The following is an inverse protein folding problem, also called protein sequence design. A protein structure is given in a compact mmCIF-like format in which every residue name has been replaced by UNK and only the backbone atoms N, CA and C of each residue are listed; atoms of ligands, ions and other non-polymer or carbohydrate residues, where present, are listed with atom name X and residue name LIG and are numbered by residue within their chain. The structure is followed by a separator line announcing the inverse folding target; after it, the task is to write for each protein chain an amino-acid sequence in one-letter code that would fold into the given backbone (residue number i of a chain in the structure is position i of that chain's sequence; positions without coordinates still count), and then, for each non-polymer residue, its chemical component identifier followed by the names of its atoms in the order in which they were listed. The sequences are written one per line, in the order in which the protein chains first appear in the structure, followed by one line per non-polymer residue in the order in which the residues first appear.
data_IF_514025141851
#
_entry.id   IF_514025141851
#
_cell.length_a   1.000
_cell.length_b   1.000
_cell.length_c   1.000
_cell.angle_alpha   90.00
_cell.angle_beta   90.00
_cell.angle_gamma   90.00
#
_symmetry.space_group_name_H-M   'P 1'
#
loop_
_entity.id
_entity.type
_entity.pdbx_description
1 polymer ?
#
# COMPACT_ATOMS: atom_id res chain seq x y z
N UNK A 1 -60.18 61.22 46.89
CA UNK A 1 -59.53 60.21 48.09
C UNK A 1 -58.88 59.09 48.23
N UNK A 2 -57.45 59.36 48.52
CA UNK A 2 -56.89 59.06 49.97
C UNK A 2 -56.33 57.35 49.80
N UNK A 3 -55.11 57.42 48.94
CA UNK A 3 -53.61 56.95 50.17
C UNK A 3 -53.76 55.14 50.46
N UNK A 4 -52.42 55.05 50.23
CA UNK A 4 -50.89 54.94 50.48
C UNK A 4 -50.81 53.54 51.06
N UNK A 5 -49.60 52.83 50.53
CA UNK A 5 -48.57 52.25 51.33
C UNK A 5 -48.87 50.41 50.84
N UNK A 6 -47.52 50.00 50.56
CA UNK A 6 -46.23 50.02 50.46
C UNK A 6 -46.09 48.07 50.95
N UNK A 7 -45.28 47.78 50.39
CA UNK A 7 -43.89 46.69 50.79
C UNK A 7 -43.98 45.31 51.32
N UNK A 8 -43.28 43.85 50.71
CA UNK A 8 -42.81 43.19 50.79
C UNK A 8 -43.39 41.49 50.94
N UNK A 9 -43.38 40.58 50.44
CA UNK A 9 -42.05 39.99 50.60
C UNK A 9 -42.28 38.54 49.57
N UNK A 10 -41.04 38.15 48.77
CA UNK A 10 -40.58 37.04 48.90
C UNK A 10 -41.53 35.87 47.56
N UNK A 11 -40.52 35.03 46.59
CA UNK A 11 -40.13 33.81 46.34
C UNK A 11 -41.40 32.83 45.96
N UNK A 12 -41.09 32.02 44.79
CA UNK A 12 -39.92 31.49 44.14
C UNK A 12 -40.36 31.29 42.70
N UNK A 13 -39.43 31.46 41.86
CA UNK A 13 -38.78 30.50 41.19
C UNK A 13 -39.48 29.03 40.64
N UNK A 14 -39.95 28.90 39.10
CA UNK A 14 -39.42 27.93 38.88
C UNK A 14 -38.99 28.39 37.29
N UNK A 15 -37.38 28.11 36.88
CA UNK A 15 -37.02 27.78 35.63
C UNK A 15 -36.78 26.36 35.80
N UNK A 16 -37.02 25.50 34.72
CA UNK A 16 -36.65 24.57 34.39
C UNK A 16 -36.53 24.60 33.02
N UNK A 17 -35.46 24.76 32.54
CA UNK A 17 -34.55 23.90 31.90
C UNK A 17 -35.09 22.96 30.23
N UNK A 18 -35.52 23.85 29.87
CA UNK A 18 -35.66 22.85 28.16
C UNK A 18 -34.46 22.56 27.12
N UNK A 19 -33.21 22.34 27.97
CA UNK A 19 -32.32 22.37 27.02
C UNK A 19 -31.18 21.50 27.94
N UNK A 20 -31.17 20.23 27.46
CA UNK A 20 -30.07 19.37 28.04
C UNK A 20 -29.97 17.80 28.03
N UNK A 21 -30.68 17.63 26.85
CA UNK A 21 -30.47 15.97 26.10
C UNK A 21 -29.68 15.87 25.11
N UNK A 22 -29.32 17.01 24.37
CA UNK A 22 -28.64 16.97 22.79
C UNK A 22 -27.27 16.84 22.60
N UNK A 23 -26.53 17.54 23.34
CA UNK A 23 -25.28 18.33 23.53
C UNK A 23 -23.91 17.45 23.45
N UNK A 24 -24.08 16.34 23.71
CA UNK A 24 -22.39 15.34 24.02
C UNK A 24 -22.38 15.08 22.75
N UNK A 25 -23.31 14.55 21.40
CA UNK A 25 -22.80 14.11 20.59
C UNK A 25 -22.02 14.63 19.27
N UNK A 26 -22.51 16.11 19.73
CA UNK A 26 -22.14 17.16 18.39
C UNK A 26 -20.30 17.33 18.34
N UNK A 27 -20.37 17.50 19.80
CA UNK A 27 -18.94 17.88 19.70
C UNK A 27 -17.73 16.93 19.40
N UNK A 28 -18.04 15.61 19.68
CA UNK A 28 -17.67 14.16 19.52
C UNK A 28 -17.30 14.14 18.06
N UNK A 29 -19.03 14.31 17.45
CA UNK A 29 -18.81 13.88 15.98
C UNK A 29 -17.90 14.99 15.58
N UNK A 30 -17.81 16.39 15.40
CA UNK A 30 -17.34 17.47 15.27
C UNK A 30 -15.94 17.02 14.95
N UNK A 31 -15.61 16.49 16.34
CA UNK A 31 -14.03 16.62 16.42
C UNK A 31 -13.54 14.81 15.46
N UNK A 32 -14.33 13.82 15.83
CA UNK A 32 -14.05 13.07 14.60
C UNK A 32 -14.27 13.31 13.27
N UNK A 33 -14.53 14.45 12.78
CA UNK A 33 -15.18 14.76 11.49
C UNK A 33 -13.78 15.74 11.01
N UNK A 34 -13.09 16.83 11.89
CA UNK A 34 -12.35 17.49 11.72
C UNK A 34 -10.99 16.13 11.74
N UNK A 35 -10.99 15.53 12.56
CA UNK A 35 -9.22 14.57 12.42
C UNK A 35 -9.64 13.78 10.94
N UNK A 36 -10.71 13.64 10.88
CA UNK A 36 -11.00 12.30 9.26
C UNK A 36 -10.47 13.87 7.97
N UNK A 37 -11.18 14.94 8.17
CA UNK A 37 -10.78 15.92 7.29
C UNK A 37 -9.32 16.16 7.21
N UNK A 38 -8.54 16.39 8.33
CA UNK A 38 -7.45 16.93 8.04
C UNK A 38 -6.21 15.75 7.72
N UNK A 39 -6.83 14.47 8.40
CA UNK A 39 -5.87 13.17 7.77
C UNK A 39 -6.10 13.09 6.23
N UNK A 40 -7.92 13.03 5.70
CA UNK A 40 -7.58 12.95 4.49
C UNK A 40 -6.63 14.06 3.74
N UNK A 41 -6.85 15.13 4.22
CA UNK A 41 -5.35 16.38 3.59
C UNK A 41 -4.03 16.45 3.89
N UNK A 42 -3.13 15.79 4.85
CA UNK A 42 -2.53 15.49 4.72
C UNK A 42 -2.06 14.22 3.98
N UNK A 43 -2.87 12.94 3.46
CA UNK A 43 -2.66 11.97 2.60
C UNK A 43 -2.44 12.48 1.19
N UNK A 44 -3.31 13.62 0.78
CA UNK A 44 -3.45 14.43 -0.17
C UNK A 44 -1.81 14.39 -0.45
N UNK A 45 -1.66 15.90 0.12
CA UNK A 45 -0.29 16.65 0.48
C UNK A 45 0.84 15.34 -0.05
N UNK A 46 0.96 14.28 0.62
CA UNK A 46 1.56 13.19 0.75
C UNK A 46 1.86 13.13 -0.70
N UNK A 47 0.90 12.25 -0.75
CA UNK A 47 0.60 11.76 -2.87
C UNK A 47 0.91 12.70 -3.66
N UNK A 48 0.97 14.40 -3.17
CA UNK A 48 1.10 15.50 -4.23
C UNK A 48 2.63 15.51 -4.38
N UNK A 49 3.31 15.28 -3.36
CA UNK A 49 4.94 14.97 -2.98
C UNK A 49 5.37 13.77 -3.97
N UNK A 50 4.75 12.81 -3.56
CA UNK A 50 5.44 11.34 -4.38
C UNK A 50 5.23 11.69 -5.75
N UNK A 51 4.15 12.11 -6.54
CA UNK A 51 3.61 12.61 -8.11
C UNK A 51 4.65 13.27 -8.51
N UNK A 52 5.04 14.50 -7.65
CA UNK A 52 6.02 15.40 -8.18
C UNK A 52 7.33 14.55 -7.91
N UNK A 53 7.86 13.56 -7.06
CA UNK A 53 8.94 12.79 -7.44
C UNK A 53 8.61 11.93 -8.19
N UNK A 54 7.61 11.34 -8.70
CA UNK A 54 7.75 10.66 -9.85
C UNK A 54 8.29 11.35 -11.27
N UNK A 55 7.62 12.66 -11.62
CA UNK A 55 7.89 13.44 -12.22
C UNK A 55 8.84 13.90 -12.84
N UNK A 56 9.53 14.83 -11.49
CA UNK A 56 11.11 14.80 -11.70
C UNK A 56 11.98 13.28 -12.33
N UNK A 57 11.99 12.40 -11.76
CA UNK A 57 12.40 11.40 -12.21
C UNK A 57 12.39 11.30 -13.89
N UNK A 58 10.45 11.38 -14.13
CA UNK A 58 10.43 11.00 -15.73
C UNK A 58 11.11 12.46 -16.62
N UNK A 59 11.63 13.47 -15.99
CA UNK A 59 11.83 14.45 -16.32
C UNK A 59 13.34 14.70 -16.59
N UNK A 60 13.94 13.74 -15.84
CA UNK A 60 15.33 13.46 -15.41
C UNK A 60 15.85 11.92 -16.86
N UNK A 61 14.84 11.43 -17.18
CA UNK A 61 15.26 10.30 -18.12
C UNK A 61 15.11 9.19 -17.18
N UNK A 62 15.04 9.60 -15.84
CA UNK A 62 14.95 7.75 -15.12
C UNK A 62 14.22 6.82 -15.22
N UNK A 63 14.50 5.80 -15.43
CA UNK A 63 13.46 4.61 -15.96
C UNK A 63 12.61 4.28 -14.26
N UNK A 64 12.71 4.64 -12.99
CA UNK A 64 12.10 4.61 -11.90
C UNK A 64 11.17 5.59 -11.79
N UNK A 65 11.00 6.62 -12.52
CA UNK A 65 9.99 7.42 -12.55
C UNK A 65 8.83 6.71 -13.22
N UNK A 66 9.14 6.22 -14.24
CA UNK A 66 7.91 5.37 -15.15
C UNK A 66 7.34 4.27 -14.72
N UNK A 67 8.59 3.39 -13.73
CA UNK A 67 7.77 2.53 -12.75
C UNK A 67 6.91 3.02 -11.75
N UNK A 68 7.27 4.19 -10.95
CA UNK A 68 6.73 4.69 -9.94
C UNK A 68 5.26 5.14 -10.57
N UNK A 69 4.87 5.53 -11.22
CA UNK A 69 3.88 5.86 -11.86
C UNK A 69 3.13 4.68 -12.61
N UNK A 70 3.63 3.32 -13.00
CA UNK A 70 2.81 2.33 -13.29
C UNK A 70 2.18 1.71 -11.47
N UNK A 71 3.02 1.57 -10.79
CA UNK A 71 3.08 1.30 -8.83
C UNK A 71 1.92 1.85 -8.96
N UNK A 72 1.96 3.48 -8.98
CA UNK A 72 0.28 4.44 -8.42
C UNK A 72 -0.59 4.32 -9.12
N UNK A 73 -0.45 3.46 -10.38
CA UNK A 73 -1.73 3.18 -11.12
C UNK A 73 -1.87 1.86 -10.60
N UNK A 74 -1.36 1.06 -10.36
CA UNK A 74 -1.52 -0.13 -9.65
C UNK A 74 -2.45 -0.10 -8.83
N UNK A 75 -1.75 0.61 -7.88
CA UNK A 75 -2.13 0.90 -6.11
C UNK A 75 -3.21 2.14 -5.90
N UNK A 76 -3.82 2.20 -7.14
CA UNK A 76 -5.15 2.96 -7.15
C UNK A 76 -5.09 5.01 -6.99
N UNK A 77 -3.97 5.19 -6.60
CA UNK A 77 -4.08 6.71 -5.79
C UNK A 77 -3.67 7.33 -7.16
N UNK A 78 -3.22 7.27 -8.21
CA UNK A 78 -3.29 7.52 -9.37
C UNK A 78 -4.30 6.76 -10.06
N UNK A 79 -4.82 7.34 -11.01
CA UNK A 79 -6.11 6.84 -11.69
C UNK A 79 -6.12 7.58 -12.98
N UNK A 80 -4.98 7.75 -13.25
CA UNK A 80 -4.98 7.94 -15.26
C UNK A 80 -5.07 6.77 -16.31
N UNK A 81 -4.79 5.83 -15.80
CA UNK A 81 -5.03 4.49 -16.76
C UNK A 81 -5.93 3.65 -15.75
N UNK A 82 -6.78 2.77 -16.44
CA UNK A 82 -7.87 1.28 -15.77
C UNK A 82 -7.62 0.52 -17.04
N UNK A 83 -7.92 -0.43 -15.76
CA UNK A 83 -8.22 -1.97 -16.69
C UNK A 83 -6.16 -2.62 -16.35
N UNK A 84 -6.44 -4.04 -15.96
CA UNK A 84 -5.18 -5.14 -15.46
C UNK A 84 -4.20 -4.97 -16.89
N UNK A 85 -4.41 -5.55 -17.86
CA UNK A 85 -3.25 -5.08 -18.65
C UNK A 85 -2.79 -3.59 -19.03
N UNK A 86 -3.59 -2.82 -19.37
CA UNK A 86 -3.40 -1.09 -19.44
C UNK A 86 -2.46 -0.96 -18.35
N UNK A 87 -2.55 -1.23 -17.45
CA UNK A 87 -1.72 -0.93 -15.93
C UNK A 87 -0.75 -1.91 -16.07
N UNK A 88 -0.32 -3.45 -16.65
CA UNK A 88 0.59 -4.47 -16.69
C UNK A 88 1.50 -3.48 -17.83
N UNK A 89 0.95 -2.83 -19.08
CA UNK A 89 1.66 -2.12 -19.80
C UNK A 89 2.68 -1.27 -19.78
N UNK A 90 2.40 -0.19 -18.24
CA UNK A 90 3.16 0.65 -17.96
C UNK A 90 4.42 0.02 -17.38
N UNK A 91 4.07 -0.96 -16.49
CA UNK A 91 5.16 -1.64 -16.24
C UNK A 91 6.52 -2.53 -17.25
N UNK A 92 5.53 -2.78 -18.09
CA UNK A 92 6.90 -3.01 -19.67
C UNK A 92 7.21 -2.31 -20.02
N UNK A 93 6.72 -1.35 -20.39
CA UNK A 93 7.41 0.17 -20.83
C UNK A 93 8.18 0.54 -20.11
N UNK A 94 8.63 0.45 -18.50
CA UNK A 94 9.63 1.46 -17.72
C UNK A 94 10.23 -0.31 -17.93
N UNK A 95 10.30 -1.57 -17.54
CA UNK A 95 10.83 -2.32 -17.81
C UNK A 95 11.88 -2.34 -19.09
N UNK A 96 11.09 -1.86 -19.80
CA UNK A 96 11.98 -1.53 -21.34
C UNK A 96 13.57 -0.94 -21.62
N UNK A 97 12.71 0.40 -20.76
CA UNK A 97 13.44 1.55 -20.38
C UNK A 97 14.51 1.05 -19.47
N UNK A 98 14.46 0.09 -18.73
CA UNK A 98 15.47 -0.34 -17.93
C UNK A 98 15.20 -0.65 -16.15
N UNK A 99 13.87 -0.19 -15.91
CA UNK A 99 13.34 -0.84 -14.66
C UNK A 99 13.79 -1.47 -13.90
N UNK A 100 14.84 -2.12 -13.20
CA UNK A 100 15.07 -3.45 -12.67
C UNK A 100 13.65 -4.02 -11.59
N UNK A 101 13.03 -3.06 -10.78
CA UNK A 101 11.83 -3.33 -9.85
C UNK A 101 10.95 -3.34 -10.71
N UNK A 102 10.34 -2.90 -12.19
CA UNK A 102 9.35 -3.58 -13.29
C UNK A 102 9.93 -4.82 -13.82
N UNK A 103 11.02 -4.99 -14.06
CA UNK A 103 11.49 -6.39 -14.66
C UNK A 103 11.04 -7.56 -13.47
N UNK A 104 11.43 -7.17 -11.98
CA UNK A 104 11.44 -8.24 -10.92
C UNK A 104 9.39 -8.01 -10.78
N UNK A 105 8.94 -7.24 -11.08
CA UNK A 105 7.59 -7.60 -10.58
C UNK A 105 6.72 -8.12 -12.05
N UNK A 106 7.00 -8.48 -13.21
CA UNK A 106 6.84 -8.84 -14.06
C UNK A 106 7.17 -9.98 -13.79
N UNK A 107 8.61 -10.63 -13.73
CA UNK A 107 8.83 -12.21 -13.78
C UNK A 107 7.40 -12.82 -12.33
N UNK A 108 7.68 -11.67 -11.02
CA UNK A 108 6.72 -12.29 -10.26
C UNK A 108 5.15 -12.60 -10.51
N UNK A 109 5.05 -11.48 -11.25
CA UNK A 109 3.27 -11.45 -11.82
C UNK A 109 3.21 -12.44 -12.76
N UNK A 110 4.46 -12.97 -13.82
CA UNK A 110 4.11 -14.30 -14.54
C UNK A 110 4.46 -15.90 -13.39
N UNK A 111 5.23 -15.53 -12.32
CA UNK A 111 5.24 -16.85 -11.48
C UNK A 111 3.74 -16.76 -10.72
N UNK A 112 3.58 -15.88 -10.19
CA UNK A 112 2.23 -15.77 -9.10
C UNK A 112 1.07 -15.76 -9.45
N UNK A 113 0.46 -15.24 -11.48
CA UNK A 113 -0.86 -15.13 -11.59
C UNK A 113 -1.97 -13.67 -11.08
N UNK A 114 -0.88 -13.46 -10.76
CA UNK A 114 -1.27 -11.92 -10.03
C UNK A 114 -2.27 -10.53 -11.29
N UNK A 115 -3.44 -10.01 -10.94
CA UNK A 115 -3.68 -9.81 -12.09
C UNK A 115 -2.86 -8.53 -12.96
N UNK A 116 -2.26 -7.76 -11.52
CA UNK A 116 -1.52 -6.69 -11.84
C UNK A 116 0.14 -6.23 -11.26
N UNK A 117 0.91 -6.33 -11.77
CA UNK A 117 2.45 -6.24 -11.43
C UNK A 117 2.40 -5.24 -10.02
N UNK A 118 2.95 -5.71 -8.78
CA UNK A 118 2.79 -4.89 -7.65
C UNK A 118 1.65 -5.31 -6.41
N UNK A 119 1.04 -5.98 -6.57
CA UNK A 119 -0.14 -6.32 -5.13
C UNK A 119 0.74 -6.95 -4.45
N UNK A 120 1.55 -6.51 -3.96
CA UNK A 120 2.53 -7.41 -2.44
C UNK A 120 2.17 -7.59 -1.57
N UNK A 121 0.37 -8.54 -1.72
CA UNK A 121 -0.13 -9.25 -0.29
C UNK A 121 0.94 -9.65 0.23
N UNK A 122 0.16 -10.23 1.28
CA UNK A 122 1.23 -11.21 2.17
C UNK A 122 1.22 -12.90 1.78
N UNK A 123 0.05 -13.07 1.25
CA UNK A 123 -0.10 -14.94 0.67
C UNK A 123 -0.05 -14.00 -0.90
N UNK A 124 1.14 -14.55 -1.62
CA UNK A 124 0.87 -14.49 -3.19
C UNK A 124 1.44 -16.34 -3.65
N UNK A 125 0.33 -16.97 -4.40
CA UNK A 125 0.27 -17.90 -4.26
C UNK A 125 0.85 -18.39 -5.95
N UNK A 126 1.47 -19.64 -6.25
CA UNK A 126 1.57 -19.98 -7.43
C UNK A 126 0.84 -19.88 -8.58
N UNK A 127 0.91 -19.40 -9.65
CA UNK A 127 0.15 -19.28 -11.03
C UNK A 127 -0.76 -20.54 -11.10
N UNK A 128 -2.30 -20.49 -11.62
CA UNK A 128 -2.94 -21.88 -11.81
C UNK A 128 -1.84 -22.89 -12.83
N UNK A 129 -1.16 -21.88 -13.71
CA UNK A 129 -0.76 -22.64 -14.58
C UNK A 129 0.82 -22.77 -14.50
N UNK A 130 1.74 -23.93 -13.78
CA UNK A 130 2.85 -24.55 -13.13
C UNK A 130 4.12 -24.40 -14.24
N UNK A 131 3.30 -24.34 -15.31
CA UNK A 131 4.45 -24.15 -16.42
C UNK A 131 4.85 -22.63 -16.46
N UNK A 132 4.02 -21.73 -16.16
CA UNK A 132 3.85 -20.27 -15.97
C UNK A 132 5.06 -19.82 -14.31
N UNK A 133 4.19 -20.80 -13.68
CA UNK A 133 5.04 -20.81 -12.30
C UNK A 133 6.83 -20.72 -12.44
N UNK A 134 6.50 -22.30 -13.17
CA UNK A 134 8.51 -22.37 -13.41
C UNK A 134 9.03 -21.35 -14.37
N UNK A 135 8.55 -20.98 -15.13
CA UNK A 135 9.01 -19.75 -15.88
C UNK A 135 9.41 -18.60 -15.71
N UNK A 136 8.13 -18.39 -14.71
CA UNK A 136 8.29 -16.67 -13.49
C UNK A 136 9.29 -16.90 -12.82
N UNK A 137 9.74 -17.84 -12.27
CA UNK A 137 10.99 -17.95 -11.41
C UNK A 137 12.21 -18.25 -11.86
N UNK A 138 12.04 -18.80 -13.57
CA UNK A 138 13.37 -18.72 -13.73
C UNK A 138 14.03 -17.59 -14.65
N UNK A 139 13.12 -16.58 -14.84
CA UNK A 139 13.32 -15.45 -14.86
C UNK A 139 13.36 -14.01 -13.98
N UNK A 140 12.65 -14.45 -12.70
CA UNK A 140 13.15 -14.03 -11.34
C UNK A 140 14.15 -13.96 -10.73
N UNK A 141 14.50 -15.21 -10.63
CA UNK A 141 15.86 -15.47 -9.60
C UNK A 141 17.25 -15.07 -9.93
N UNK A 142 17.55 -14.56 -11.31
CA UNK A 142 18.56 -14.16 -11.99
C UNK A 142 18.53 -12.50 -11.43
N UNK A 143 16.95 -12.07 -12.19
CA UNK A 143 16.77 -10.70 -11.40
C UNK A 143 17.41 -10.53 -9.88
N UNK A 144 16.69 -11.45 -8.87
CA UNK A 144 16.67 -11.22 -7.63
C UNK A 144 18.46 -10.96 -6.88
N UNK A 145 18.99 -11.91 -8.55
CA UNK A 145 20.57 -11.66 -7.81
C UNK A 145 21.18 -10.30 -8.10
N UNK A 146 20.70 -9.80 -8.73
CA UNK A 146 21.20 -8.23 -8.98
C UNK A 146 20.80 -6.94 -8.41
N UNK A 147 19.31 -7.75 -8.09
CA UNK A 147 18.42 -6.30 -7.12
C UNK A 147 17.41 -7.28 -6.77
N UNK A 148 17.60 -7.64 -5.20
CA UNK A 148 16.61 -9.05 -4.78
C UNK A 148 15.54 -7.50 -4.06
N UNK A 149 15.21 -6.82 -4.55
CA UNK A 149 14.11 -5.91 -3.67
C UNK A 149 13.42 -4.91 -4.62
N UNK A 150 12.39 -4.87 -4.71
CA UNK A 150 11.68 -3.26 -5.15
C UNK A 150 11.26 -2.57 -4.45
N UNK A 151 11.04 -1.33 -5.38
CA UNK A 151 11.16 -0.15 -4.45
C UNK A 151 9.51 0.63 -4.19
N UNK A 152 9.14 1.03 -3.19
CA UNK A 152 7.53 1.18 -3.11
C UNK A 152 7.87 2.68 -2.79
N UNK A 153 6.31 3.18 -3.00
CA UNK A 153 5.91 4.65 -2.91
C UNK A 153 5.11 4.60 -1.41
N UNK A 154 5.25 5.34 -0.41
CA UNK A 154 4.50 5.40 0.90
C UNK A 154 4.19 6.67 1.11
N UNK A 155 2.58 6.62 1.68
CA UNK A 155 2.46 7.54 1.83
C UNK A 155 0.98 7.08 3.02
N UNK A 156 1.35 7.06 4.51
CA UNK A 156 1.08 6.33 5.73
C UNK A 156 -0.23 6.07 5.67
N UNK A 157 -0.74 4.97 6.80
CA UNK A 157 -1.95 5.25 7.44
C UNK A 157 -1.86 5.19 8.65
N UNK A 158 -2.71 5.83 9.83
CA UNK A 158 -2.98 6.24 10.85
C UNK A 158 -3.66 4.92 11.73
N UNK A 159 -4.05 4.43 10.67
CA UNK A 159 -4.56 3.12 11.72
C UNK A 159 -3.63 1.89 11.72
N UNK A 160 -2.95 2.06 11.20
CA UNK A 160 -1.30 0.76 10.80
C UNK A 160 0.44 1.54 11.94
N UNK A 161 0.20 2.83 12.57
CA UNK A 161 0.64 3.70 13.07
C UNK A 161 1.75 3.93 12.31
N UNK A 162 1.69 3.79 10.88
CA UNK A 162 2.98 4.08 9.89
C UNK A 162 3.23 5.92 10.09
N UNK A 163 4.25 6.22 9.88
CA UNK A 163 4.72 7.96 9.74
C UNK A 163 3.94 8.20 7.92
N UNK A 164 3.33 9.44 8.38
CA UNK A 164 2.90 9.80 7.85
C UNK A 164 3.23 11.00 6.21
N UNK A 165 4.52 10.76 6.46
CA UNK A 165 5.30 11.12 5.46
C UNK A 165 5.60 10.57 4.51
N UNK A 166 5.91 11.14 2.40
CA UNK A 166 5.54 10.26 2.05
C UNK A 166 7.20 10.14 2.08
N UNK A 167 7.20 9.05 1.63
CA UNK A 167 8.82 8.27 1.35
C UNK A 167 8.86 7.00 0.28
N UNK A 168 10.11 6.59 -0.11
CA UNK A 168 10.15 5.31 -0.87
C UNK A 168 10.99 4.40 -0.04
N UNK A 169 10.04 3.23 0.00
CA UNK A 169 10.76 2.44 0.95
C UNK A 169 10.90 1.16 0.00
N UNK A 170 11.69 0.16 0.41
CA UNK A 170 11.50 -1.22 -0.37
C UNK A 170 10.92 -3.08 0.62
N UNK A 171 10.96 -3.36 -0.41
CA UNK A 171 10.47 -4.67 0.16
C UNK A 171 10.95 -6.31 -0.54
N UNK A 172 11.62 -6.86 0.08
CA UNK A 172 12.56 -8.24 -0.63
C UNK A 172 11.36 -8.87 -0.91
N UNK A 173 12.01 -9.38 -2.72
CA UNK A 173 11.32 -10.06 -2.95
C UNK A 173 10.88 -11.64 -3.17
N UNK A 174 12.04 -12.35 -2.43
CA UNK A 174 11.98 -13.58 -2.17
C UNK A 174 11.55 -14.55 -1.30
N UNK A 175 10.84 -13.55 -0.22
CA UNK A 175 9.79 -14.16 0.82
C UNK A 175 8.43 -14.87 0.13
N UNK A 176 7.99 -14.09 -0.82
CA UNK A 176 6.79 -14.32 -1.75
C UNK A 176 6.83 -15.39 -2.37
N UNK A 177 8.53 -16.25 -2.46
CA UNK A 177 8.41 -17.48 -3.35
C UNK A 177 8.55 -18.51 -2.16
N UNK A 178 9.84 -18.45 -1.31
CA UNK A 178 10.23 -19.27 -0.27
C UNK A 178 9.56 -20.08 0.35
N UNK A 179 8.49 -19.56 1.18
CA UNK A 179 7.34 -20.53 1.22
C UNK A 179 6.65 -21.50 1.08
N UNK A 180 6.15 -21.06 0.01
CA UNK A 180 5.50 -21.68 -1.21
C UNK A 180 6.56 -23.56 -1.48
N UNK A 181 7.80 -23.69 -1.16
CA UNK A 181 8.97 -24.39 -0.84
C UNK A 181 8.82 -24.96 -0.04
N UNK A 182 8.66 -24.48 1.01
CA UNK A 182 8.67 -25.07 2.68
C UNK A 182 7.64 -25.56 2.76
N UNK A 183 6.47 -25.21 2.32
CA UNK A 183 4.96 -25.86 3.22
C UNK A 183 4.27 -26.53 1.81
N UNK A 184 4.41 -26.32 0.77
CA UNK A 184 4.03 -27.10 -0.40
C UNK A 184 3.10 -25.92 -0.63
N UNK A 185 2.03 -26.04 -2.00
CA UNK A 185 0.58 -25.96 -1.91
C UNK A 185 -0.37 -26.34 -2.44
N UNK A 186 -1.22 -26.26 -2.08
CA UNK A 186 -2.64 -27.14 -2.11
C UNK A 186 -3.66 -26.01 -2.50
N UNK A 187 -4.45 -26.64 -3.40
CA UNK A 187 -5.43 -25.90 -4.38
C UNK A 187 -6.86 -27.05 -3.75
N UNK A 188 -8.04 -26.71 -3.88
CA UNK A 188 -9.39 -27.24 -3.69
C UNK A 188 -9.67 -27.59 -5.03
N UNK A 189 -9.69 -28.98 -5.53
CA UNK A 189 -10.55 -29.46 -6.50
C UNK A 189 -11.85 -29.51 -6.67
N UNK A 190 -12.63 -29.71 -7.97
CA UNK A 190 -14.04 -29.78 -8.21
C UNK A 190 -14.70 -30.39 -7.21
N UNK A 191 -14.21 -31.22 -6.62
CA UNK A 191 -14.71 -31.88 -5.38
C UNK A 191 -14.60 -31.87 -3.86
N UNK A 192 -14.25 -30.81 -3.81
CA UNK A 192 -13.75 -30.50 -2.96
C UNK A 192 -12.28 -30.95 -1.90
N UNK A 193 -11.84 -31.57 -3.01
CA UNK A 193 -10.68 -32.54 -2.76
C UNK A 193 -9.13 -31.54 -2.30
N UNK A 194 -8.09 -32.12 -1.54
CA UNK A 194 -7.47 -30.83 -1.22
C UNK A 194 -6.21 -31.54 -1.91
N UNK A 195 -6.00 -31.20 -3.78
CA UNK A 195 -5.26 -31.62 -4.41
C UNK A 195 -3.47 -30.83 -4.45
N UNK A 196 -2.90 -31.12 -4.02
CA UNK A 196 -1.26 -30.92 -3.69
C UNK A 196 -0.72 -30.54 -5.50
N UNK A 197 -0.68 -29.19 -5.81
CA UNK A 197 -0.20 -28.71 -6.46
C UNK A 197 1.73 -28.03 -6.89
N UNK A 198 2.11 -27.73 -5.69
CA UNK A 198 3.25 -27.57 -5.39
C UNK A 198 4.06 -28.33 -4.43
N UNK A 199 5.16 -29.19 -4.83
CA UNK A 199 5.55 -30.12 -3.80
C UNK A 199 6.75 -29.11 -2.90
N UNK A 200 6.39 -29.60 -1.42
CA UNK A 200 7.99 -29.17 -1.00
C UNK A 200 9.20 -29.56 -1.55
N UNK A 201 9.89 -28.64 -1.61
CA UNK A 201 11.17 -29.08 -2.08
C UNK A 201 12.17 -27.74 -1.27
N UNK A 202 12.90 -28.80 -0.04
CA UNK A 202 14.34 -28.35 0.50
C UNK A 202 15.04 -27.30 0.07
N UNK A 203 15.85 -27.89 -1.41
CA UNK A 203 16.84 -27.36 -1.94
C UNK A 203 16.26 -26.07 -2.40
N UNK A 204 15.03 -25.95 -3.14
CA UNK A 204 14.85 -24.84 -3.27
C UNK A 204 13.81 -23.64 -2.16
N UNK A 205 14.05 -23.94 -1.66
CA UNK A 205 13.46 -23.44 -0.20
C UNK A 205 14.48 -22.71 0.13
N UNK A 206 16.01 -23.82 0.38
CA UNK A 206 17.00 -22.68 0.60
C UNK A 206 17.38 -21.98 -0.31
N UNK A 207 17.64 -22.02 -1.42
CA UNK A 207 18.13 -21.16 -2.47
C UNK A 207 17.27 -19.91 -2.52
N UNK A 208 15.79 -20.01 -2.49
CA UNK A 208 15.16 -18.27 -2.39
C UNK A 208 15.15 -17.87 -0.84
N UNK A 209 15.11 -18.83 0.15
CA UNK A 209 15.67 -18.25 1.59
C UNK A 209 16.86 -17.74 1.38
N UNK A 210 17.84 -18.04 0.85
CA UNK A 210 18.91 -17.62 0.89
C UNK A 210 19.06 -15.92 -0.17
N UNK A 211 18.67 -16.19 -0.80
CA UNK A 211 18.12 -15.07 -1.48
C UNK A 211 18.00 -13.51 -0.56
N UNK A 212 16.71 -14.00 0.14
CA UNK A 212 16.18 -13.17 1.13
C UNK A 212 16.99 -12.49 2.25
N UNK A 213 17.64 -13.21 2.71
CA UNK A 213 18.64 -13.59 4.00
C UNK A 213 19.79 -12.41 3.06
N UNK A 214 20.21 -12.82 2.09
CA UNK A 214 21.15 -11.70 1.41
C UNK A 214 20.80 -10.63 0.98
N UNK A 215 19.66 -10.25 1.39
CA UNK A 215 19.32 -9.28 0.85
C UNK A 215 19.47 -8.01 1.18
N UNK A 216 20.63 -7.46 1.01
CA UNK A 216 20.71 -5.59 1.54
C UNK A 216 19.89 -5.22 0.97
N UNK A 217 18.74 -4.19 1.62
CA UNK A 217 17.82 -3.38 1.25
C UNK A 217 18.76 -1.90 1.49
N UNK A 218 18.17 -0.57 0.76
CA UNK A 218 18.77 0.99 1.53
C UNK A 218 17.60 1.28 2.53
N UNK A 219 18.11 1.87 2.87
CA UNK A 219 17.25 2.67 3.77
C UNK A 219 16.07 3.38 3.10
N UNK A 220 14.86 3.88 3.96
CA UNK A 220 14.10 4.88 3.58
C UNK A 220 14.64 6.13 2.99
N UNK A 221 13.95 6.73 1.82
CA UNK A 221 14.28 7.55 0.84
C UNK A 221 13.34 8.44 1.01
N UNK A 222 13.47 9.55 2.44
CA UNK A 222 12.47 10.57 2.77
C UNK A 222 11.87 11.84 2.12
N UNK A 223 11.50 11.68 1.07
CA UNK A 223 10.73 12.94 0.24
C UNK A 223 10.91 14.19 0.92
N UNK A 224 10.43 14.17 1.91
CA UNK A 224 10.34 15.72 2.66
C UNK A 224 11.85 16.41 2.39
N UNK A 225 12.94 15.85 2.80
CA UNK A 225 14.35 16.22 2.81
C UNK A 225 15.05 16.30 1.81
N UNK A 226 13.99 16.07 0.04
CA UNK A 226 14.74 16.01 -1.26
C UNK A 226 14.01 17.34 -1.64
N UNK A 227 12.60 17.52 -1.16
CA UNK A 227 11.97 18.47 -1.68
C UNK A 227 11.85 20.12 -0.74
N UNK A 228 11.88 19.92 -0.02
CA UNK A 228 11.92 20.62 1.30
C UNK A 228 13.18 21.35 1.16
N UNK A 229 13.89 22.34 0.47
CA UNK A 229 15.24 23.05 0.60
C UNK A 229 14.49 24.52 1.08
#
# INVERSE_FOLDING_TARGET
MHTSKRVLRSLLLTVSTACLLGGCMMPAMVATNLEKSGYSSDIDKGRAVLLHHVKTLQAAGDPLGDYFYALGNSDGWIKDVQGDEAITELFRQAAAKGSMDAKILLALQKATGEPVPGKLNEGMVPNKDLRLWEAGLAELQPLLQQQCYVRRLVVGSRDLGTDLRPHVTTYAVAYKIWPTFRDGHHVQGAQGEWIKKVEKNPERHRLWEALEENCKVPADMWLARLYNK
#
